data_IF_584853908598
#
_entry.id   IF_584853908598
#
_cell.length_a   1.000
_cell.length_b   1.000
_cell.length_c   1.000
_cell.angle_alpha   90.00
_cell.angle_beta   90.00
_cell.angle_gamma   90.00
#
_symmetry.space_group_name_H-M   'P 1'
#
loop_
_entity.id
_entity.type
_entity.pdbx_description
1 polymer ?
#
# COMPACT_ATOMS: atom_id res chain seq x y z
N UNK A 1 2.33 -4.59 -7.87
CA UNK A 1 4.27 -4.59 -7.26
C UNK A 1 3.46 -5.52 -5.79
N UNK A 2 4.56 -6.05 -4.95
CA UNK A 2 4.57 -6.46 -3.50
C UNK A 2 5.38 -5.37 -2.95
N UNK A 3 5.50 -4.92 -1.66
CA UNK A 3 6.41 -4.43 -0.91
C UNK A 3 5.99 -5.04 0.09
N UNK A 4 6.93 -5.44 1.11
CA UNK A 4 7.35 -5.73 2.73
C UNK A 4 7.25 -4.50 3.08
N UNK A 5 6.50 -4.10 4.18
CA UNK A 5 6.43 -2.79 5.48
C UNK A 5 6.81 -3.11 6.57
N UNK A 6 7.29 -2.33 7.40
CA UNK A 6 8.31 -2.37 9.23
C UNK A 6 6.90 -1.91 10.41
N UNK A 7 6.06 -1.48 9.61
CA UNK A 7 4.58 -0.88 10.28
C UNK A 7 3.61 -1.14 9.82
N UNK A 8 2.55 -1.25 10.20
CA UNK A 8 0.94 -1.10 9.80
C UNK A 8 0.60 0.02 9.36
N UNK A 9 0.16 0.31 8.21
CA UNK A 9 -0.58 1.28 7.79
C UNK A 9 -1.47 2.23 8.49
N UNK A 10 -1.72 3.56 8.77
CA UNK A 10 -2.04 4.00 9.87
C UNK A 10 -3.97 4.20 9.67
N UNK A 11 -4.85 4.24 10.37
CA UNK A 11 -6.39 4.70 9.96
C UNK A 11 -6.47 5.40 8.73
N UNK A 12 -5.89 6.40 8.90
CA UNK A 12 -5.74 7.99 7.80
C UNK A 12 -5.41 7.34 5.99
N UNK A 13 -4.26 6.56 6.67
CA UNK A 13 -3.00 5.94 5.32
C UNK A 13 -4.33 4.90 4.32
N UNK A 14 -5.14 4.03 5.12
CA UNK A 14 -6.02 3.11 5.19
C UNK A 14 -7.68 4.09 3.94
N UNK A 15 -8.01 4.73 4.73
CA UNK A 15 -8.95 5.87 3.60
C UNK A 15 -7.98 6.71 3.02
N UNK A 16 -7.26 7.02 3.14
CA UNK A 16 -6.57 7.66 1.86
C UNK A 16 -6.66 7.06 0.42
N UNK A 17 -5.80 6.01 0.41
CA UNK A 17 -5.36 5.05 -0.58
C UNK A 17 -6.75 3.71 -0.29
N UNK A 18 -7.60 4.33 0.48
CA UNK A 18 -8.84 3.23 -0.17
C UNK A 18 -8.21 1.33 0.04
N UNK A 19 -7.28 1.23 1.09
CA UNK A 19 -6.63 0.06 1.40
C UNK A 19 -7.71 -0.94 2.15
N UNK A 20 -7.70 -2.20 0.98
CA UNK A 20 -8.84 -3.69 1.22
C UNK A 20 -7.15 -4.10 2.36
N UNK A 21 -7.89 -4.81 3.69
CA UNK A 21 -6.99 -5.77 4.42
C UNK A 21 -7.12 -6.84 4.00
N UNK A 22 -6.41 -8.03 3.79
CA UNK A 22 -6.46 -9.21 4.30
C UNK A 22 -5.61 -9.72 5.23
N UNK A 23 -5.83 -10.15 6.47
CA UNK A 23 -5.27 -10.96 7.48
C UNK A 23 -5.26 -12.67 7.14
N UNK A 24 -3.74 -12.36 6.92
CA UNK A 24 -3.91 -13.99 7.11
C UNK A 24 -2.87 -14.49 8.76
N UNK A 25 -2.61 -15.84 8.86
CA UNK A 25 -2.44 -15.99 10.57
C UNK A 25 -1.30 -15.56 10.98
N UNK A 26 0.38 -15.61 9.82
CA UNK A 26 1.43 -14.81 9.88
C UNK A 26 1.73 -13.47 9.12
N UNK A 27 0.88 -12.95 8.04
CA UNK A 27 0.90 -11.87 7.29
C UNK A 27 -0.15 -11.52 7.29
N UNK A 28 -0.12 -9.95 7.24
CA UNK A 28 -1.26 -9.26 6.73
C UNK A 28 -1.03 -8.39 5.40
N UNK A 29 -1.72 -8.45 4.65
CA UNK A 29 -1.27 -7.78 3.40
C UNK A 29 -2.39 -6.66 3.16
N UNK A 30 -2.31 -5.56 2.54
CA UNK A 30 -2.68 -4.20 2.51
C UNK A 30 -3.05 -3.92 1.08
N UNK A 31 -3.88 -4.02 0.46
CA UNK A 31 -3.89 -4.08 -0.65
C UNK A 31 -4.72 -2.59 -1.21
N UNK A 32 -4.13 -1.98 -2.22
CA UNK A 32 -4.72 -0.66 -2.89
C UNK A 32 -4.40 -1.12 -4.25
N UNK A 33 -5.71 -0.62 -4.61
CA UNK A 33 -5.83 -0.35 -6.35
C UNK A 33 -5.40 0.83 -6.95
N UNK A 34 -4.46 1.23 -8.04
CA UNK A 34 -4.33 2.83 -8.25
C UNK A 34 -5.51 3.81 -9.22
N UNK A 35 -5.92 2.48 -9.47
CA UNK A 35 -7.21 2.75 -10.15
C UNK A 35 -8.10 3.63 -9.82
N UNK A 36 -8.06 3.21 -8.73
CA UNK A 36 -9.05 4.20 -7.32
C UNK A 36 -8.71 5.28 -6.88
N UNK A 37 -7.08 5.75 -7.15
CA UNK A 37 -6.91 6.61 -6.65
C UNK A 37 -6.33 7.96 -7.78
N UNK A 38 -6.64 9.20 -7.39
CA UNK A 38 -5.99 10.30 -7.62
C UNK A 38 -5.04 10.44 -7.86
N UNK A 39 -4.49 11.70 -8.71
CA UNK A 39 -2.74 11.88 -8.69
C UNK A 39 -1.86 12.06 -7.32
N UNK A 40 -2.71 12.85 -6.54
CA UNK A 40 -2.09 13.49 -5.22
C UNK A 40 -2.01 12.40 -4.48
N UNK A 41 -2.94 11.47 -4.26
CA UNK A 41 -2.87 10.28 -3.86
C UNK A 41 -1.47 8.98 -3.56
N UNK A 42 -1.58 8.98 -5.39
CA UNK A 42 -0.41 8.37 -5.89
C UNK A 42 0.85 8.76 -5.70
N UNK A 43 0.93 10.45 -5.89
CA UNK A 43 2.14 11.05 -4.87
C UNK A 43 2.40 10.49 -3.56
N UNK A 44 1.82 11.12 -2.52
CA UNK A 44 1.40 10.64 -1.26
C UNK A 44 2.11 9.30 -1.09
N UNK A 45 1.05 8.49 -1.73
CA UNK A 45 1.59 6.93 -1.61
C UNK A 45 3.16 6.27 -2.32
N UNK A 46 3.99 6.61 -2.96
CA UNK A 46 5.04 6.89 -3.75
C UNK A 46 6.00 7.59 -2.12
N UNK A 47 5.41 8.74 -1.67
CA UNK A 47 6.30 9.18 -0.57
C UNK A 47 6.69 8.34 0.74
N UNK A 48 5.26 8.32 1.03
CA UNK A 48 4.75 7.08 2.17
C UNK A 48 5.54 5.59 2.38
N UNK A 49 5.43 5.36 1.53
CA UNK A 49 6.80 4.10 1.08
C UNK A 49 7.82 3.93 0.16
N UNK A 50 8.68 5.14 0.13
CA UNK A 50 9.64 5.39 -0.58
C UNK A 50 9.91 4.07 -1.96
N UNK A 51 8.18 4.71 -2.75
CA UNK A 51 8.70 3.95 -4.13
C UNK A 51 8.63 4.70 -4.72
N UNK A 52 8.90 4.92 -6.30
CA UNK A 52 9.46 5.47 -7.33
C UNK A 52 8.26 5.28 -8.12
N UNK A 53 7.46 6.68 -8.67
CA UNK A 53 6.49 7.18 -9.45
C UNK A 53 6.41 6.05 -10.71
N UNK A 54 7.58 6.05 -11.05
CA UNK A 54 7.60 5.14 -12.65
C UNK A 54 7.38 3.56 -12.25
N UNK A 55 7.18 2.94 -11.31
CA UNK A 55 6.76 2.25 -10.92
C UNK A 55 5.41 2.09 -10.73
N UNK A 56 4.52 2.89 -10.34
CA UNK A 56 3.07 3.23 -9.94
C UNK A 56 2.62 3.46 -11.49
N UNK A 57 2.85 4.01 -12.02
CA UNK A 57 2.97 4.26 -13.77
C UNK A 57 2.51 2.72 -14.48
N UNK A 58 3.18 2.03 -14.30
CA UNK A 58 3.20 0.43 -14.46
C UNK A 58 3.24 -0.10 -14.19
N UNK A 59 2.12 0.03 -13.50
CA UNK A 59 0.98 -1.61 -12.44
C UNK A 59 0.01 -1.15 -12.23
N UNK A 60 -1.26 -1.54 -12.01
CA UNK A 60 -2.72 -1.54 -11.87
C UNK A 60 -2.71 -1.61 -9.73
N UNK A 61 -2.14 -2.21 -9.35
CA UNK A 61 -2.13 -2.37 -7.57
C UNK A 61 -0.87 -2.29 -6.84
N UNK A 62 -0.60 -1.78 -5.57
CA UNK A 62 0.56 -2.17 -5.03
C UNK A 62 0.09 -2.83 -3.10
N UNK A 63 0.16 -4.28 -3.52
CA UNK A 63 0.25 -4.98 -2.36
C UNK A 63 1.54 -4.60 -0.99
N UNK A 64 1.15 -3.88 -0.02
CA UNK A 64 1.81 -3.95 1.37
C UNK A 64 1.62 -5.03 2.24
N UNK A 65 2.94 -5.49 3.01
CA UNK A 65 2.55 -6.96 3.54
C UNK A 65 3.32 -7.04 4.64
N UNK A 66 3.06 -6.62 5.56
CA UNK A 66 3.07 -6.80 7.33
C UNK A 66 3.28 -7.93 8.15
N UNK A 67 4.31 -8.55 8.65
CA UNK A 67 4.65 -10.06 9.23
C UNK A 67 4.32 -9.31 11.10
N UNK A 68 3.29 -10.05 10.79
CA UNK A 68 2.39 -9.72 12.39
C UNK A 68 3.24 -10.75 13.44
N UNK A 69 3.93 -11.59 12.99
CA UNK A 69 5.33 -12.11 14.33
C UNK A 69 6.49 -11.52 14.73
N UNK A 70 6.27 -9.65 14.66
CA UNK A 70 7.10 -8.73 14.75
C UNK A 70 6.53 -7.78 16.44
#
# INVERSE_FOLDING_TARGET
MYITIGRKPSKEEISIFNIKVSEGDTVVDYRIELATLDQTAKKMLCECYNLKPERIESTTKVILSYNNEV
#
